data_IF_117777047679
#
_entry.id   IF_117777047679
#
_cell.length_a   1.000
_cell.length_b   1.000
_cell.length_c   1.000
_cell.angle_alpha   90.00
_cell.angle_beta   90.00
_cell.angle_gamma   90.00
#
_symmetry.space_group_name_H-M   'P 1'
#
loop_
_entity.id
_entity.type
_entity.pdbx_description
1 polymer ?
#
# COMPACT_ATOMS: atom_id res chain seq x y z
N UNK A 1 -4.18 -64.12 1.64
CA UNK A 1 -5.00 -63.60 2.01
C UNK A 1 -6.30 -63.35 0.79
N UNK A 2 -7.07 -63.94 0.32
CA UNK A 2 -8.19 -63.47 -0.43
C UNK A 2 -9.61 -62.77 -0.55
N UNK A 3 -9.80 -61.43 -0.46
CA UNK A 3 -11.45 -61.36 -0.88
C UNK A 3 -11.52 -60.14 -1.43
N UNK A 4 -11.75 -60.25 -3.25
CA UNK A 4 -12.83 -60.21 -3.30
C UNK A 4 -13.60 -58.95 -3.76
N UNK A 5 -14.00 -58.49 -4.49
CA UNK A 5 -14.57 -56.94 -5.17
C UNK A 5 -16.17 -57.14 -5.11
N UNK A 6 -16.77 -55.63 -4.50
CA UNK A 6 -18.18 -55.59 -5.36
C UNK A 6 -18.62 -53.79 -5.71
N UNK A 7 -18.82 -53.60 -6.77
CA UNK A 7 -19.26 -52.40 -7.27
C UNK A 7 -20.72 -51.81 -6.69
N UNK A 8 -21.02 -50.81 -6.64
CA UNK A 8 -22.22 -50.24 -7.12
C UNK A 8 -22.33 -48.29 -7.73
N UNK A 9 -23.08 -48.41 -8.85
CA UNK A 9 -23.49 -47.62 -9.62
C UNK A 9 -23.84 -46.09 -9.28
N UNK A 10 -24.20 -45.69 -9.86
CA UNK A 10 -24.71 -43.95 -9.93
C UNK A 10 -25.67 -43.87 -10.16
N UNK A 11 -26.49 -42.93 -9.06
CA UNK A 11 -27.66 -42.11 -10.72
C UNK A 11 -27.75 -40.65 -10.68
N UNK A 12 -27.96 -40.96 -11.90
CA UNK A 12 -28.54 -39.46 -12.88
C UNK A 12 -29.32 -38.63 -12.42
N UNK A 13 -29.65 -37.11 -12.95
CA UNK A 13 -30.21 -35.79 -12.65
C UNK A 13 -31.45 -36.27 -12.66
N UNK A 14 -32.32 -35.10 -11.83
CA UNK A 14 -32.95 -34.45 -13.00
C UNK A 14 -33.11 -32.53 -13.25
N UNK A 15 -32.82 -32.47 -14.71
CA UNK A 15 -33.62 -31.37 -15.26
C UNK A 15 -34.40 -30.13 -14.69
N UNK A 16 -34.53 -28.86 -14.60
CA UNK A 16 -35.45 -28.18 -14.38
C UNK A 16 -35.28 -27.10 -15.30
N UNK A 17 -36.70 -26.74 -15.68
CA UNK A 17 -37.13 -25.72 -16.88
C UNK A 17 -38.29 -25.14 -16.57
N UNK A 18 -38.22 -23.92 -16.82
CA UNK A 18 -39.44 -23.26 -16.92
C UNK A 18 -39.07 -21.93 -16.72
N UNK A 19 -39.57 -20.82 -16.89
CA UNK A 19 -40.79 -20.10 -17.97
C UNK A 19 -40.48 -18.69 -18.26
N UNK A 20 -40.98 -18.23 -19.45
CA UNK A 20 -41.19 -17.04 -19.76
C UNK A 20 -41.53 -16.09 -18.79
N UNK A 21 -41.58 -14.52 -19.19
CA UNK A 21 -42.50 -13.81 -18.26
C UNK A 21 -42.53 -12.45 -19.10
N UNK A 22 -43.47 -11.77 -19.36
CA UNK A 22 -43.55 -10.88 -20.41
C UNK A 22 -43.50 -9.21 -19.92
N UNK A 23 -43.17 -8.74 -20.43
CA UNK A 23 -43.41 -6.80 -20.61
C UNK A 23 -44.91 -6.44 -20.36
N UNK A 24 -45.44 -5.39 -20.14
CA UNK A 24 -44.80 -4.20 -20.68
C UNK A 24 -45.00 -2.59 -19.80
N UNK A 25 -44.29 -2.00 -20.60
CA UNK A 25 -44.78 -0.40 -20.65
C UNK A 25 -44.27 0.38 -19.71
N UNK A 26 -43.24 1.27 -20.26
CA UNK A 26 -42.84 2.93 -19.79
C UNK A 26 -43.76 3.77 -20.62
N UNK A 27 -44.25 4.73 -20.21
CA UNK A 27 -44.70 5.71 -21.23
C UNK A 27 -43.40 6.84 -21.52
N UNK A 28 -43.87 7.25 -22.75
CA UNK A 28 -42.46 8.56 -23.26
C UNK A 28 -43.38 9.98 -22.50
N UNK A 29 -43.02 10.24 -22.10
CA UNK A 29 -42.70 12.36 -21.53
C UNK A 29 -41.98 13.03 -22.56
N UNK A 30 -42.07 13.59 -23.39
CA UNK A 30 -41.14 14.82 -24.27
C UNK A 30 -41.40 15.94 -22.80
N UNK A 31 -40.41 16.79 -22.56
CA UNK A 31 -40.38 18.03 -22.53
C UNK A 31 -38.88 18.97 -22.52
N UNK A 32 -39.13 19.60 -23.60
CA UNK A 32 -38.76 20.81 -23.91
C UNK A 32 -38.18 21.35 -22.60
N UNK A 33 -36.64 22.13 -22.56
CA UNK A 33 -36.36 23.63 -22.96
C UNK A 33 -35.27 23.80 -23.21
N UNK A 34 -35.13 25.07 -23.74
CA UNK A 34 -34.01 26.25 -23.34
C UNK A 34 -32.33 26.12 -22.79
N UNK A 35 -31.71 26.95 -23.10
CA UNK A 35 -31.19 27.87 -23.67
C UNK A 35 -29.53 28.21 -23.21
N UNK A 36 -28.92 29.33 -24.03
CA UNK A 36 -28.08 30.12 -23.50
C UNK A 36 -26.75 29.57 -23.32
N UNK A 37 -25.95 29.56 -24.04
CA UNK A 37 -24.60 30.16 -24.16
C UNK A 37 -24.28 31.24 -23.20
N UNK A 38 -23.16 30.62 -22.48
CA UNK A 38 -22.28 31.57 -21.46
C UNK A 38 -20.83 31.33 -22.31
N UNK A 39 -20.34 32.03 -22.48
CA UNK A 39 -19.08 32.36 -23.28
C UNK A 39 -18.04 32.31 -22.01
N UNK A 40 -16.93 31.60 -21.50
CA UNK A 40 -16.19 30.97 -21.22
C UNK A 40 -14.89 32.41 -20.90
N UNK A 41 -14.60 33.13 -19.70
CA UNK A 41 -13.52 34.10 -19.54
C UNK A 41 -12.19 33.84 -19.63
N UNK A 42 -11.73 34.50 -20.63
CA UNK A 42 -10.13 34.38 -21.35
C UNK A 42 -9.41 34.49 -20.11
N UNK A 43 -8.77 34.00 -19.56
CA UNK A 43 -7.18 34.27 -18.82
C UNK A 43 -6.56 34.96 -19.40
N UNK A 44 -6.23 36.24 -19.13
CA UNK A 44 -4.90 36.78 -19.49
C UNK A 44 -3.77 36.45 -18.84
N UNK A 45 -2.48 35.90 -19.04
CA UNK A 45 -0.96 34.98 -18.83
C UNK A 45 -0.43 36.08 -18.77
N UNK A 46 -0.38 37.27 -17.93
CA UNK A 46 0.89 37.88 -17.45
C UNK A 46 2.07 36.96 -17.00
N UNK A 47 2.95 36.77 -17.81
CA UNK A 47 4.10 36.60 -17.61
C UNK A 47 5.06 37.72 -17.04
N UNK A 48 5.70 37.97 -16.34
CA UNK A 48 6.75 39.22 -15.60
C UNK A 48 8.22 38.27 -16.29
N UNK A 49 8.53 39.20 -17.48
CA UNK A 49 9.75 38.73 -18.08
C UNK A 49 11.00 39.20 -16.05
N UNK A 50 11.52 38.52 -15.95
CA UNK A 50 12.85 38.16 -15.15
C UNK A 50 14.19 38.11 -16.35
N UNK A 51 15.01 39.59 -16.31
CA UNK A 51 16.00 39.59 -16.96
C UNK A 51 17.05 39.20 -16.15
N UNK A 52 18.07 38.34 -17.27
CA UNK A 52 19.39 37.72 -16.77
C UNK A 52 20.11 38.69 -16.98
N UNK A 53 20.45 39.32 -16.10
CA UNK A 53 22.38 40.06 -15.97
C UNK A 53 23.27 39.19 -15.66
N UNK A 54 23.68 38.76 -16.40
CA UNK A 54 25.18 37.97 -16.68
C UNK A 54 26.14 38.82 -15.65
N UNK A 55 26.73 38.59 -14.03
CA UNK A 55 27.29 38.84 -13.24
C UNK A 55 28.12 38.56 -13.16
N UNK A 56 29.98 38.20 -14.03
CA UNK A 56 30.79 37.30 -13.71
C UNK A 56 31.13 37.68 -12.18
N UNK A 57 31.15 36.47 -11.41
CA UNK A 57 31.77 36.45 -10.12
C UNK A 57 33.11 35.93 -9.77
N UNK A 58 34.05 36.30 -9.50
CA UNK A 58 35.51 35.11 -9.28
C UNK A 58 35.26 34.10 -8.27
N UNK A 59 35.47 33.26 -8.26
CA UNK A 59 35.14 31.99 -7.66
C UNK A 59 36.40 32.29 -6.69
N UNK A 60 36.25 32.19 -5.35
CA UNK A 60 36.31 32.15 -4.06
C UNK A 60 36.17 30.46 -3.79
N UNK A 61 37.13 29.68 -3.63
CA UNK A 61 36.30 28.61 -3.19
C UNK A 61 36.34 28.49 -1.48
N UNK A 62 35.20 29.11 -0.97
CA UNK A 62 34.64 28.36 -0.11
C UNK A 62 34.11 27.08 -0.18
N UNK A 63 34.64 25.77 0.37
CA UNK A 63 33.52 24.86 0.73
C UNK A 63 32.79 25.00 1.45
N UNK A 64 31.56 24.76 0.32
CA UNK A 64 30.09 24.88 1.27
C UNK A 64 29.68 23.52 2.19
N UNK A 65 29.85 23.57 2.97
CA UNK A 65 29.37 22.19 3.43
C UNK A 65 27.82 22.00 2.86
N UNK A 66 27.91 20.94 1.91
CA UNK A 66 26.47 20.28 1.01
C UNK A 66 26.21 19.94 2.58
N UNK A 67 24.71 20.46 2.84
CA UNK A 67 24.31 19.67 3.76
C UNK A 67 23.93 18.32 3.20
N UNK A 68 24.79 17.42 4.03
CA UNK A 68 24.74 16.02 4.61
C UNK A 68 23.11 15.55 3.89
N UNK A 69 22.46 15.24 2.80
CA UNK A 69 20.98 14.83 2.43
C UNK A 69 21.15 13.37 3.63
N UNK A 70 20.47 13.54 4.79
CA UNK A 70 19.84 12.54 5.80
C UNK A 70 19.92 11.09 5.00
N UNK A 71 20.94 10.29 5.23
CA UNK A 71 20.71 8.91 5.07
C UNK A 71 19.25 8.28 5.41
N UNK A 72 18.28 7.86 4.22
CA UNK A 72 17.09 7.71 4.77
C UNK A 72 17.07 6.23 4.43
N UNK A 73 16.38 5.30 5.65
CA UNK A 73 16.29 4.38 5.50
C UNK A 73 14.38 3.76 4.86
N UNK A 74 14.40 2.85 4.27
CA UNK A 74 13.48 2.90 3.52
C UNK A 74 13.11 1.47 4.25
N UNK A 75 11.65 1.30 4.85
CA UNK A 75 10.54 0.21 5.41
C UNK A 75 9.86 -0.22 4.47
N UNK A 76 9.17 -1.33 3.90
CA UNK A 76 8.53 -1.69 3.41
C UNK A 76 7.60 -2.87 4.09
N UNK A 77 6.17 -2.65 4.06
CA UNK A 77 5.61 -3.60 5.06
C UNK A 77 4.64 -3.91 4.05
N UNK A 78 4.26 -5.64 4.07
CA UNK A 78 3.08 -5.93 3.25
C UNK A 78 2.43 -6.63 4.31
N UNK A 79 0.98 -6.43 4.11
CA UNK A 79 -0.23 -7.56 4.53
C UNK A 79 -0.72 -7.88 3.64
N UNK A 80 -1.43 -9.26 4.16
CA UNK A 80 -2.47 -9.37 3.15
C UNK A 80 -3.65 -10.25 3.96
N UNK A 81 -4.77 -9.98 3.31
CA UNK A 81 -6.33 -10.18 3.90
C UNK A 81 -6.11 -12.10 4.25
N UNK A 82 -5.70 -12.89 3.33
CA UNK A 82 -5.20 -14.15 3.88
C UNK A 82 -4.67 -14.82 4.60
N UNK A 83 -4.65 -15.61 5.82
CA UNK A 83 -3.08 -16.14 6.29
C UNK A 83 -2.59 -17.53 5.79
N UNK A 84 -3.36 -17.67 4.96
CA UNK A 84 -3.19 -18.96 3.92
C UNK A 84 -2.36 -18.57 2.83
N UNK A 85 -1.56 -17.72 2.32
CA UNK A 85 -1.26 -17.71 1.27
C UNK A 85 -0.67 -18.82 0.04
N UNK A 86 -0.40 -20.34 0.72
CA UNK A 86 0.15 -21.15 0.07
C UNK A 86 -0.90 -21.51 -0.98
N UNK A 87 -2.03 -21.09 -0.96
CA UNK A 87 -3.04 -21.38 -1.84
C UNK A 87 -3.80 -20.29 -3.26
N UNK A 88 -3.42 -19.32 -2.92
CA UNK A 88 -3.76 -18.38 -4.28
C UNK A 88 -4.21 -17.17 -3.53
N UNK A 89 -2.99 -16.04 -4.55
CA UNK A 89 -3.22 -14.82 -4.79
C UNK A 89 -4.07 -14.45 -5.46
N UNK A 90 -5.34 -15.65 -6.15
CA UNK A 90 -6.62 -15.11 -6.57
C UNK A 90 -7.38 -15.03 -5.53
N UNK A 91 -7.46 -15.81 -4.45
CA UNK A 91 -8.39 -15.39 -3.14
C UNK A 91 -8.40 -14.36 -2.47
N UNK A 92 -7.32 -13.81 -2.70
CA UNK A 92 -6.85 -12.27 -2.09
C UNK A 92 -7.20 -11.10 -2.74
N UNK A 93 -8.55 -10.63 -1.49
CA UNK A 93 -9.23 -9.64 -1.97
C UNK A 93 -8.71 -8.15 -2.26
N UNK A 94 -7.42 -8.09 -1.70
CA UNK A 94 -7.29 -6.93 -0.68
C UNK A 94 -5.57 -7.64 -0.37
N UNK A 95 -4.58 -6.34 -0.60
CA UNK A 95 -3.04 -6.51 -0.06
C UNK A 95 -2.50 -5.20 0.53
N UNK A 96 -2.25 -4.59 1.74
CA UNK A 96 -1.86 -3.47 2.18
C UNK A 96 -0.27 -3.75 2.05
N UNK A 97 0.47 -2.36 1.24
CA UNK A 97 1.86 -1.97 1.74
C UNK A 97 1.97 -0.79 2.10
N UNK A 98 2.95 -1.16 3.16
CA UNK A 98 2.90 0.28 3.54
C UNK A 98 4.41 0.54 3.07
N UNK A 99 5.10 1.97 2.68
CA UNK A 99 6.14 2.07 2.73
C UNK A 99 6.49 3.70 3.00
N UNK A 100 7.67 3.24 4.14
CA UNK A 100 8.35 4.68 5.46
C UNK A 100 9.62 4.93 4.57
N UNK A 101 9.75 5.77 5.23
CA UNK A 101 11.63 6.33 5.28
C UNK A 101 11.35 7.28 6.53
N UNK A 102 12.48 6.62 7.07
CA UNK A 102 12.92 7.54 8.47
C UNK A 102 14.53 7.55 8.49
N UNK A 103 15.06 8.58 9.05
CA UNK A 103 16.36 8.86 8.98
C UNK A 103 17.05 8.09 10.43
N UNK A 104 16.39 7.60 11.19
CA UNK A 104 16.78 7.49 12.10
C UNK A 104 15.80 6.12 12.96
N UNK A 105 16.71 5.14 11.73
CA UNK A 105 16.05 3.32 11.94
C UNK A 105 16.29 2.48 13.62
N UNK A 106 17.75 3.01 13.62
CA UNK A 106 18.37 2.64 15.44
C UNK A 106 17.14 2.82 15.84
N UNK A 107 16.65 3.93 16.41
CA UNK A 107 16.05 4.83 17.16
C UNK A 107 14.08 3.95 17.07
N UNK A 108 13.94 3.76 15.67
CA UNK A 108 12.61 3.39 15.78
C UNK A 108 12.63 1.99 15.99
N UNK A 109 13.68 1.07 15.60
CA UNK A 109 14.14 -0.47 16.27
C UNK A 109 13.53 -0.46 18.13
N UNK A 110 14.54 0.21 18.73
CA UNK A 110 14.72 0.33 20.00
C UNK A 110 13.42 0.86 20.74
N UNK A 111 12.72 2.17 20.15
CA UNK A 111 11.72 2.16 21.24
C UNK A 111 10.26 1.76 20.50
N UNK A 112 10.25 0.94 19.06
CA UNK A 112 8.99 0.60 18.93
C UNK A 112 8.62 1.53 17.40
N UNK A 113 7.97 0.80 16.59
CA UNK A 113 7.43 1.41 15.28
C UNK A 113 5.86 0.81 15.57
N UNK A 114 5.72 2.20 16.20
CA UNK A 114 4.19 2.08 16.35
C UNK A 114 3.30 3.43 15.27
N UNK A 115 2.12 2.70 14.70
CA UNK A 115 1.27 3.89 13.49
C UNK A 115 -0.05 3.02 14.29
N UNK A 116 -0.89 3.89 13.64
CA UNK A 116 -2.44 3.92 13.80
C UNK A 116 -2.79 4.78 12.85
N UNK A 117 -4.64 5.01 12.94
CA UNK A 117 -5.29 5.66 12.04
C UNK A 117 -5.11 7.40 12.38
N UNK A 118 -4.15 7.95 13.62
CA UNK A 118 -3.58 9.06 14.10
C UNK A 118 -2.54 9.59 13.19
N UNK A 119 -1.84 8.67 12.73
CA UNK A 119 -0.67 8.63 11.83
C UNK A 119 -0.90 9.07 10.26
N UNK A 120 -2.47 9.32 9.79
CA UNK A 120 -2.64 9.28 8.46
C UNK A 120 -2.78 10.98 8.56
N UNK A 121 -2.68 11.60 7.73
CA UNK A 121 -2.89 12.65 7.34
C UNK A 121 -4.11 12.91 6.61
N UNK A 122 -4.98 13.90 7.51
CA UNK A 122 -6.45 13.91 6.87
C UNK A 122 -6.40 14.53 5.54
N UNK A 123 -7.38 14.28 4.65
CA UNK A 123 -7.81 14.68 3.37
C UNK A 123 -6.24 14.44 2.30
N UNK A 124 -5.19 13.91 2.31
CA UNK A 124 -4.47 13.24 1.59
C UNK A 124 -4.69 12.46 0.79
N UNK A 125 -5.72 12.05 1.45
CA UNK A 125 -5.65 9.83 0.24
C UNK A 125 -6.28 10.77 -0.68
N UNK A 126 -5.83 9.18 -1.92
CA UNK A 126 -6.47 9.45 -2.93
C UNK A 126 -6.57 7.89 -3.50
N UNK A 127 -7.59 7.69 -4.74
CA UNK A 127 -7.89 6.69 -5.28
C UNK A 127 -6.40 6.46 -6.41
N UNK A 128 -6.14 5.49 -7.73
CA UNK A 128 -5.28 4.98 -8.29
C UNK A 128 -6.27 3.84 -8.51
N UNK A 129 -7.18 4.54 -10.08
CA UNK A 129 -8.53 3.35 -10.60
C UNK A 129 -7.70 2.81 -11.61
N UNK A 130 -6.90 2.90 -12.42
CA UNK A 130 -6.22 1.99 -13.08
C UNK A 130 -4.99 1.42 -12.99
N UNK A 131 -4.62 0.07 -13.50
CA UNK A 131 -3.92 -0.84 -13.55
C UNK A 131 -2.33 -0.24 -13.75
N UNK A 132 -2.27 0.65 -14.78
CA UNK A 132 -1.23 1.57 -15.32
C UNK A 132 -0.63 2.30 -14.42
N UNK A 133 -1.58 3.39 -13.26
CA UNK A 133 -1.03 4.20 -12.39
C UNK A 133 -0.29 3.20 -10.67
N UNK A 134 -0.40 2.00 -11.22
CA UNK A 134 0.12 1.28 -9.90
C UNK A 134 1.66 1.11 -10.48
N UNK A 135 2.21 1.34 -9.59
CA UNK A 135 3.67 0.94 -9.18
C UNK A 135 3.92 -0.25 -9.58
N UNK A 136 5.10 -0.51 -10.57
CA UNK A 136 5.24 -1.75 -11.38
C UNK A 136 5.43 -3.13 -11.11
N UNK A 137 5.88 -3.54 -9.62
CA UNK A 137 5.64 -4.47 -8.65
C UNK A 137 4.40 -5.21 -8.56
N UNK A 138 3.60 -4.11 -7.90
CA UNK A 138 2.15 -4.31 -7.73
C UNK A 138 1.10 -4.15 -8.87
N UNK A 139 1.35 -3.37 -10.13
CA UNK A 139 0.60 -4.45 -11.27
C UNK A 139 1.15 -5.30 -11.99
N UNK A 140 2.56 -5.77 -11.25
CA UNK A 140 2.79 -7.70 -12.02
C UNK A 140 1.96 -8.01 -11.07
N UNK A 141 2.07 -7.81 -9.36
CA UNK A 141 1.49 -8.77 -9.06
C UNK A 141 -0.38 -9.26 -9.38
N UNK A 142 -0.84 -8.48 -10.22
CA UNK A 142 -2.43 -8.45 -10.67
C UNK A 142 -3.53 -7.51 -10.25
N UNK A 143 -3.05 -6.67 -9.28
CA UNK A 143 -3.88 -5.67 -8.83
C UNK A 143 -4.38 -4.69 -10.18
N UNK A 144 -5.56 -4.40 -9.46
CA UNK A 144 -5.74 -2.90 -10.81
C UNK A 144 -6.11 -1.73 -10.63
N UNK A 145 -6.49 -1.12 -8.80
CA UNK A 145 -7.07 -0.34 -8.61
C UNK A 145 -6.13 -0.01 -7.01
N UNK A 146 -5.97 0.76 -6.63
CA UNK A 146 -5.18 1.11 -5.04
C UNK A 146 -6.03 2.44 -4.39
N UNK A 147 -6.22 2.09 -3.19
CA UNK A 147 -6.38 3.43 -2.01
C UNK A 147 -4.87 4.12 -1.34
N UNK A 148 -4.35 4.85 -1.65
CA UNK A 148 -3.56 5.62 -1.06
C UNK A 148 -3.73 6.86 -0.03
N UNK A 149 -2.75 6.38 1.09
CA UNK A 149 -3.40 7.31 2.34
C UNK A 149 -1.24 8.38 2.16
N UNK A 150 -1.17 9.10 3.16
CA UNK A 150 0.14 9.73 3.32
C UNK A 150 -0.15 9.51 5.00
N UNK A 151 1.40 8.61 5.24
CA UNK A 151 1.52 8.91 6.59
C UNK A 151 2.74 9.61 7.36
N UNK A 152 2.12 10.13 8.22
CA UNK A 152 3.42 10.58 9.33
C UNK A 152 3.77 10.72 10.18
N UNK A 153 4.44 10.62 11.46
CA UNK A 153 4.74 9.92 12.85
C UNK A 153 5.72 11.59 13.56
N UNK A 154 5.35 12.86 13.77
CA UNK A 154 6.16 13.56 14.71
C UNK A 154 6.37 13.29 16.31
N UNK A 155 7.79 13.41 16.65
CA UNK A 155 7.32 13.92 18.07
C UNK A 155 8.42 14.76 18.44
N UNK A 156 7.85 16.01 19.11
CA UNK A 156 8.65 17.34 19.41
C UNK A 156 9.45 17.98 18.44
N UNK A 157 8.09 18.03 17.36
CA UNK A 157 8.12 18.75 15.90
C UNK A 157 9.41 18.04 15.19
N UNK A 158 9.59 17.12 15.63
CA UNK A 158 10.89 16.15 14.64
C UNK A 158 10.03 15.12 13.96
N UNK A 159 10.11 14.85 12.43
CA UNK A 159 9.30 13.79 12.07
C UNK A 159 10.59 12.77 12.38
N UNK A 160 9.85 11.49 12.71
CA UNK A 160 10.11 10.22 13.09
C UNK A 160 10.66 9.29 11.97
N UNK A 161 8.97 9.68 11.21
CA UNK A 161 9.19 8.61 9.87
C UNK A 161 7.97 9.02 9.13
N UNK A 162 8.19 9.17 7.73
CA UNK A 162 6.61 9.91 6.93
C UNK A 162 7.09 8.81 5.57
N UNK A 163 5.78 8.37 5.04
CA UNK A 163 5.62 7.55 4.12
C UNK A 163 3.96 7.01 3.44
N UNK A 164 3.76 6.06 3.06
CA UNK A 164 2.56 5.97 2.20
C UNK A 164 2.16 4.80 2.77
N UNK A 165 0.82 4.37 2.14
CA UNK A 165 -0.45 2.95 2.82
C UNK A 165 -0.90 3.28 1.69
N UNK A 166 -0.65 2.10 0.69
CA UNK A 166 -1.34 1.28 -0.28
C UNK A 166 -2.11 0.42 -0.31
N UNK A 167 -3.39 0.58 0.04
CA UNK A 167 -4.43 -0.45 -0.14
C UNK A 167 -4.69 -1.12 -1.69
N UNK A 168 -4.46 -1.90 -2.17
CA UNK A 168 -4.47 -2.72 -3.59
C UNK A 168 -5.71 -3.37 -3.68
N UNK A 169 -6.32 -3.96 -4.77
CA UNK A 169 -7.03 -4.65 -4.78
C UNK A 169 -7.60 -4.46 -6.06
N UNK A 170 -8.11 -6.00 -6.30
CA UNK A 170 -9.20 -6.03 -8.50
C UNK A 170 -10.02 -5.20 -8.34
N UNK A 171 -10.84 -4.84 -7.41
CA UNK A 171 -11.68 -4.29 -7.29
C UNK A 171 -12.09 -3.16 -6.73
N UNK A 172 -12.74 -1.76 -7.31
CA UNK A 172 -12.72 -0.91 -6.53
C UNK A 172 -13.94 -0.66 -5.25
N UNK A 173 -14.76 -1.41 -4.98
CA UNK A 173 -15.92 -1.68 -4.14
C UNK A 173 -14.84 -2.80 -2.85
N UNK A 174 -14.09 -3.51 -3.14
CA UNK A 174 -13.01 -3.79 -1.89
C UNK A 174 -12.21 -2.69 -1.03
N UNK A 175 -11.77 -1.95 -1.74
CA UNK A 175 -11.10 -0.19 -1.37
C UNK A 175 -12.05 0.59 -0.91
N UNK A 176 -13.49 0.40 -0.89
CA UNK A 176 -14.20 1.61 -0.90
C UNK A 176 -14.73 1.12 0.69
N UNK A 177 -14.77 -0.34 1.01
CA UNK A 177 -15.34 -1.65 1.76
C UNK A 177 -14.36 -1.13 3.31
N UNK A 178 -12.93 -0.89 2.47
CA UNK A 178 -11.53 -1.60 3.37
C UNK A 178 -12.07 -0.77 4.66
N UNK A 179 -11.69 -1.15 6.13
CA UNK A 179 -11.26 -0.52 6.94
C UNK A 179 -9.78 -0.73 7.53
N UNK A 180 -9.24 -0.33 8.11
CA UNK A 180 -7.46 -0.32 8.45
C UNK A 180 -7.57 -0.52 9.70
N UNK A 181 -8.54 -0.58 10.26
CA UNK A 181 -8.44 -1.47 11.65
C UNK A 181 -8.04 -3.02 11.61
N UNK A 182 -8.06 -3.31 10.42
CA UNK A 182 -8.03 -4.91 10.13
C UNK A 182 -6.51 -4.86 10.32
N UNK A 183 -5.47 -3.88 10.07
CA UNK A 183 -4.31 -4.32 9.82
C UNK A 183 -3.61 -3.99 11.14
N UNK A 184 -2.96 -5.27 11.31
CA UNK A 184 -2.97 -5.61 12.85
C UNK A 184 -1.20 -6.29 12.45
N UNK A 185 -0.29 -6.44 13.67
CA UNK A 185 0.78 -6.89 13.60
C UNK A 185 0.54 -8.53 12.92
N UNK A 186 -0.17 -8.89 13.34
CA UNK A 186 -0.53 -10.43 12.84
C UNK A 186 -0.92 -10.73 11.42
N UNK A 187 -1.53 -9.30 10.76
CA UNK A 187 -1.32 -9.29 9.61
C UNK A 187 -0.18 -9.26 8.41
N UNK A 188 1.03 -8.65 9.31
CA UNK A 188 2.20 -8.67 8.43
C UNK A 188 2.60 -9.88 8.17
N UNK A 189 2.80 -9.94 6.68
CA UNK A 189 3.60 -11.16 6.38
C UNK A 189 4.70 -11.22 5.84
N UNK A 190 5.14 -10.14 5.41
CA UNK A 190 6.62 -9.60 4.83
C UNK A 190 6.96 -8.43 5.15
N UNK A 191 8.54 -7.75 6.08
CA UNK A 191 8.44 -6.07 6.77
C UNK A 191 10.22 -6.74 5.66
N UNK A 192 10.42 -5.11 5.62
CA UNK A 192 11.76 -5.19 4.82
C UNK A 192 12.26 -3.89 4.50
N UNK A 193 13.49 -4.18 5.82
CA UNK A 193 14.24 -2.68 5.96
C UNK A 193 15.54 -2.79 4.99
N UNK A 194 15.29 -1.63 4.15
CA UNK A 194 17.08 -1.18 3.63
C UNK A 194 17.53 -0.16 4.51
N UNK A 195 18.48 -0.03 4.36
CA UNK A 195 19.60 1.88 4.31
C UNK A 195 19.84 2.13 2.94
N UNK A 196 20.27 3.01 3.01
CA UNK A 196 20.76 4.26 2.37
C UNK A 196 21.40 3.75 1.10
N UNK A 197 21.85 2.76 1.15
CA UNK A 197 23.11 2.16 0.16
C UNK A 197 22.30 0.96 -0.27
N UNK A 198 20.44 0.69 -0.15
CA UNK A 198 20.22 0.01 -0.70
C UNK A 198 20.01 -2.16 -0.01
N UNK A 199 21.21 -2.02 0.99
CA UNK A 199 21.39 -3.42 1.71
C UNK A 199 19.62 -3.77 2.58
N UNK A 200 19.70 -4.89 2.50
CA UNK A 200 18.60 -5.02 3.67
C UNK A 200 19.42 -5.17 5.17
N UNK A 201 19.06 -4.48 5.73
CA UNK A 201 19.59 -4.49 7.27
C UNK A 201 17.78 -5.62 8.60
N UNK A 202 17.07 -5.38 7.73
CA UNK A 202 15.86 -6.23 8.51
C UNK A 202 15.22 -7.00 7.27
N UNK A 203 14.65 -8.03 7.47
CA UNK A 203 13.84 -8.88 6.57
C UNK A 203 13.03 -9.91 7.77
N UNK A 204 11.76 -9.85 7.79
CA UNK A 204 10.92 -10.54 7.78
C UNK A 204 9.75 -11.69 6.93
N UNK A 205 10.39 -12.61 7.13
CA UNK A 205 8.71 -13.93 6.22
C UNK A 205 8.41 -14.68 6.92
N UNK A 206 7.08 -14.38 7.24
CA UNK A 206 6.21 -14.92 8.09
C UNK A 206 6.09 -16.84 7.62
N UNK A 207 6.38 -17.04 5.92
CA UNK A 207 6.35 -18.20 5.73
C UNK A 207 7.72 -18.88 5.68
N UNK A 208 9.08 -18.07 6.08
CA UNK A 208 10.23 -18.64 6.35
C UNK A 208 11.00 -18.24 7.24
N UNK A 209 10.45 -18.28 8.30
CA UNK A 209 11.24 -17.66 9.64
C UNK A 209 12.54 -17.96 10.05
N UNK A 210 13.09 -19.07 9.51
CA UNK A 210 14.42 -19.33 9.48
C UNK A 210 15.41 -18.67 8.68
N UNK A 211 14.51 -17.58 7.54
CA UNK A 211 15.48 -16.27 6.88
C UNK A 211 15.58 -14.97 7.52
N UNK A 212 14.35 -14.83 8.69
CA UNK A 212 14.38 -13.54 9.40
C UNK A 212 15.44 -13.27 9.81
N UNK A 213 16.00 -11.56 9.69
CA UNK A 213 17.45 -11.49 10.33
C UNK A 213 16.94 -9.94 10.55
N UNK A 214 17.59 -9.25 11.92
CA UNK A 214 18.25 -8.15 11.93
C UNK A 214 19.47 -7.83 12.13
N UNK A 215 20.28 -6.78 11.02
CA UNK A 215 21.43 -6.61 11.32
C UNK A 215 21.79 -5.77 12.43
N UNK A 216 21.14 -4.84 13.13
CA UNK A 216 21.61 -3.79 13.77
C UNK A 216 21.38 -4.45 15.39
N UNK A 217 20.13 -5.00 15.91
CA UNK A 217 20.41 -5.36 17.11
C UNK A 217 19.86 -7.18 17.38
N UNK A 218 20.43 -8.30 16.24
CA UNK A 218 20.08 -9.65 16.28
C UNK A 218 18.73 -9.96 16.89
N UNK A 219 18.79 -10.28 18.22
CA UNK A 219 17.24 -11.23 18.98
C UNK A 219 17.04 -10.53 19.56
N UNK A 220 17.53 -8.72 20.16
CA UNK A 220 16.62 -7.99 20.71
C UNK A 220 15.09 -8.39 20.41
N UNK A 221 13.90 -8.20 21.42
CA UNK A 221 12.89 -8.41 20.98
C UNK A 221 12.70 -6.68 20.78
N UNK A 222 11.47 -6.41 19.64
CA UNK A 222 11.20 -4.93 19.38
C UNK A 222 9.68 -5.17 19.72
N UNK A 223 9.18 -3.95 19.86
CA UNK A 223 7.93 -3.13 20.04
C UNK A 223 7.15 -2.87 18.90
N UNK A 224 5.53 -2.50 19.29
CA UNK A 224 4.75 -2.44 17.90
C UNK A 224 4.52 -3.54 17.12
N UNK A 225 4.90 -2.86 15.80
CA UNK A 225 4.29 -3.25 14.76
C UNK A 225 5.43 -3.88 13.88
N UNK A 226 6.32 -3.85 14.54
CA UNK A 226 8.05 -4.92 14.26
C UNK A 226 7.67 -6.61 14.63
N UNK A 227 7.30 -7.27 13.54
CA UNK A 227 6.59 -8.78 13.61
C UNK A 227 7.69 -9.90 14.63
N UNK A 228 9.04 -9.47 14.12
CA UNK A 228 10.04 -10.44 14.53
C UNK A 228 10.96 -9.67 15.24
N UNK A 229 12.01 -9.74 16.48
CA UNK A 229 12.20 -10.81 17.22
C UNK A 229 10.89 -9.84 18.20
N UNK A 230 10.10 -10.76 18.59
CA UNK A 230 9.14 -11.16 19.84
C UNK A 230 9.59 -12.02 21.28
N UNK A 231 9.14 -10.88 21.93
CA UNK A 231 10.15 -11.78 23.79
C UNK A 231 9.64 -13.14 23.68
N UNK A 232 8.00 -13.41 23.15
CA UNK A 232 8.01 -14.72 23.81
C UNK A 232 8.72 -15.56 22.86
N UNK A 233 9.43 -15.17 21.84
CA UNK A 233 10.13 -16.28 20.71
C UNK A 233 11.83 -16.20 21.56
N UNK A 234 11.96 -15.60 22.58
CA UNK A 234 13.39 -15.63 22.81
C UNK A 234 13.22 -16.22 24.09
N UNK A 235 13.74 -17.84 23.98
CA UNK A 235 13.85 -18.57 25.07
C UNK A 235 15.53 -18.48 25.64
#
# INVERSE_FOLDING_TARGET
MRIQEVFHEAPEDPVNKNSQGSRPNEPKDEEKKASSTEKAPSYDSHRPYCQSDNITQKSDSRDMDVPLIPKTHQIKVFTVSDRNIRNCYQAQKWTACLTLETCDLSHLMKEGFYWDKSSIEPESGFFLLDQKDLPADESRGGWKCARVYQCSKMREGIIQWKGQLRILAQELKTLAEFNLDILTVDAIHIMRVRDSENRDVYWYCRLRPEQNCNAYYDHMPMEGYWPWPKKDEIL
#
